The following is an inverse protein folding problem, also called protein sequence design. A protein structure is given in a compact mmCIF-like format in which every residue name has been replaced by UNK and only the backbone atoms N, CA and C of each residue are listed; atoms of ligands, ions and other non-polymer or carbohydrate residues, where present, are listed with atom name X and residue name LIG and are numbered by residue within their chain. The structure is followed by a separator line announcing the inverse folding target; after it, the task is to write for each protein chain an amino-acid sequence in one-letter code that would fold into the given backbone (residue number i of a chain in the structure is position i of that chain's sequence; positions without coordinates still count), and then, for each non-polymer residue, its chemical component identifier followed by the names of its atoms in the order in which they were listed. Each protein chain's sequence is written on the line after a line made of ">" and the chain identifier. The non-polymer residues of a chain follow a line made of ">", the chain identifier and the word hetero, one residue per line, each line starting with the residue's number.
data_IF_830388094315
#
_entry.id   IF_830388094315
#
_cell.length_a   1.000
_cell.length_b   1.000
_cell.length_c   1.000
_cell.angle_alpha   90.00
_cell.angle_beta   90.00
_cell.angle_gamma   90.00
#
_symmetry.space_group_name_H-M   'P 1'
#
loop_
_entity.id
_entity.type
_entity.pdbx_description
1 polymer ?
#
# COMPACT_ATOMS: atom_id res chain seq x y z
N UNK A 1 21.91 -10.10 0.97
CA UNK A 1 21.39 -11.61 1.07
C UNK A 1 21.56 -12.22 -0.35
N UNK A 2 20.47 -11.94 -1.38
CA UNK A 2 20.83 -12.29 -2.54
C UNK A 2 22.31 -11.95 -3.13
N UNK A 3 22.56 -10.84 -3.48
CA UNK A 3 23.99 -10.40 -3.69
C UNK A 3 25.35 -11.44 -3.07
N UNK A 4 25.05 -11.94 -2.22
CA UNK A 4 25.93 -13.01 -1.62
C UNK A 4 25.85 -14.33 -2.09
N UNK A 5 24.28 -15.00 -2.02
CA UNK A 5 23.96 -16.00 -2.72
C UNK A 5 24.14 -15.92 -4.13
N UNK A 6 23.99 -15.33 -4.94
CA UNK A 6 24.53 -14.86 -6.54
C UNK A 6 26.07 -14.91 -6.52
N UNK A 7 26.72 -14.55 -5.61
CA UNK A 7 28.00 -15.30 -5.50
C UNK A 7 28.67 -16.23 -5.39
N UNK A 8 28.31 -17.22 -4.58
CA UNK A 8 28.00 -18.43 -4.12
C UNK A 8 27.81 -19.74 -5.16
N UNK A 9 26.85 -19.07 -5.92
CA UNK A 9 25.97 -19.97 -6.81
C UNK A 9 25.38 -18.84 -8.20
N UNK A 10 26.26 -19.05 -9.09
CA UNK A 10 26.11 -18.27 -10.55
C UNK A 10 25.12 -18.52 -11.43
N UNK A 11 24.72 -19.80 -11.08
CA UNK A 11 23.14 -19.87 -11.87
C UNK A 11 21.98 -20.14 -10.72
N UNK A 12 21.61 -19.15 -9.63
CA UNK A 12 21.17 -19.12 -9.29
C UNK A 12 20.07 -17.67 -9.53
N UNK A 13 18.73 -18.05 -10.58
CA UNK A 13 18.14 -16.80 -10.87
C UNK A 13 17.40 -16.60 -9.83
N UNK A 14 16.86 -14.83 -9.73
CA UNK A 14 15.91 -14.87 -8.54
C UNK A 14 14.43 -14.86 -9.18
N UNK A 15 13.59 -15.26 -8.42
CA UNK A 15 12.17 -15.42 -9.18
C UNK A 15 11.25 -13.99 -9.33
N UNK A 16 11.67 -13.09 -8.53
CA UNK A 16 11.22 -11.82 -8.43
C UNK A 16 12.16 -11.17 -8.73
N UNK A 17 11.89 -9.54 -9.73
CA UNK A 17 12.32 -8.28 -9.71
C UNK A 17 12.01 -7.43 -8.84
N UNK A 18 13.31 -7.08 -8.35
CA UNK A 18 13.24 -5.96 -7.10
C UNK A 18 12.29 -5.34 -7.51
N UNK A 19 11.24 -4.68 -6.72
CA UNK A 19 10.00 -3.62 -7.15
C UNK A 19 10.99 -1.84 -7.26
N UNK A 20 10.91 -1.24 -8.01
CA UNK A 20 11.60 0.11 -8.24
C UNK A 20 11.75 1.32 -7.25
N UNK A 21 12.79 0.47 -6.58
CA UNK A 21 13.01 1.42 -5.20
C UNK A 21 13.01 2.68 -5.55
N UNK A 22 13.43 3.74 -6.73
CA UNK A 22 13.20 4.73 -6.31
C UNK A 22 11.86 5.47 -6.81
N UNK A 23 11.32 4.71 -7.33
CA UNK A 23 9.91 5.13 -8.39
C UNK A 23 8.76 4.66 -7.08
N UNK A 24 8.58 3.28 -6.14
CA UNK A 24 7.95 3.51 -4.58
C UNK A 24 8.56 4.26 -3.74
N UNK A 25 9.31 4.62 -3.97
CA UNK A 25 9.89 5.79 -2.41
C UNK A 25 9.34 7.43 -2.65
N UNK A 26 9.29 7.47 -4.10
CA UNK A 26 8.98 8.90 -4.77
C UNK A 26 7.16 8.59 -4.75
N UNK A 27 6.55 7.78 -5.06
CA UNK A 27 5.32 7.36 -4.75
C UNK A 27 4.98 7.52 -3.54
N UNK A 28 5.50 6.69 -2.35
CA UNK A 28 5.04 7.22 -1.03
C UNK A 28 5.67 8.31 -0.81
N UNK A 29 6.24 8.90 -1.11
CA UNK A 29 6.71 10.34 -0.66
C UNK A 29 5.14 11.44 -1.02
N UNK A 30 5.17 11.07 -2.28
CA UNK A 30 3.89 11.78 -3.31
C UNK A 30 2.74 11.23 -2.15
N UNK A 31 2.48 10.57 -1.81
CA UNK A 31 1.39 9.60 -1.28
C UNK A 31 0.82 10.79 0.54
N UNK A 32 1.98 10.44 0.95
CA UNK A 32 2.30 10.86 2.18
C UNK A 32 2.34 11.97 2.27
N UNK A 33 2.88 13.30 1.33
CA UNK A 33 3.34 14.42 1.56
C UNK A 33 1.75 15.22 1.28
N UNK A 34 1.03 14.78 0.20
CA UNK A 34 0.23 15.07 -0.04
C UNK A 34 -0.99 14.83 1.22
N UNK A 35 -1.68 13.55 1.73
CA UNK A 35 -2.28 13.23 2.19
C UNK A 35 -2.54 13.33 3.91
N UNK A 36 -1.06 13.64 4.51
CA UNK A 36 -0.91 13.82 5.87
C UNK A 36 -2.10 14.44 6.38
N UNK A 37 -1.36 15.81 5.94
CA UNK A 37 -2.33 16.97 6.69
C UNK A 37 -4.05 16.83 6.80
N UNK A 38 -4.25 16.64 5.37
CA UNK A 38 -5.51 16.38 4.51
C UNK A 38 -6.48 15.65 5.82
N UNK A 39 -5.76 14.27 5.76
CA UNK A 39 -6.50 13.07 7.01
C UNK A 39 -6.28 13.79 8.45
N UNK A 40 -5.51 14.05 8.58
CA UNK A 40 -5.52 14.58 10.24
C UNK A 40 -6.41 15.71 10.33
N UNK A 41 -6.50 16.80 9.36
CA UNK A 41 -7.42 17.84 9.92
C UNK A 41 -8.82 17.15 9.76
N UNK A 42 -9.42 16.31 8.46
CA UNK A 42 -10.81 15.79 8.51
C UNK A 42 -10.66 15.11 9.65
N UNK A 43 -9.74 13.92 10.12
CA UNK A 43 -10.18 13.15 11.24
C UNK A 43 -10.22 14.07 12.25
N UNK A 44 -9.36 15.37 12.69
CA UNK A 44 -9.98 15.83 14.45
C UNK A 44 -11.48 16.85 13.66
N UNK A 45 -11.79 17.21 12.51
CA UNK A 45 -12.94 17.67 12.20
C UNK A 45 -13.88 16.66 12.50
N UNK A 46 -14.34 15.28 11.97
CA UNK A 46 -14.89 14.39 12.14
C UNK A 46 -14.94 14.06 13.30
N UNK A 47 -14.28 14.06 14.60
CA UNK A 47 -13.85 14.04 15.77
C UNK A 47 -15.09 15.18 16.65
N UNK A 48 -13.97 16.37 16.14
CA UNK A 48 -15.12 17.56 17.14
C UNK A 48 -16.75 17.77 16.41
N UNK A 49 -17.05 17.37 15.90
CA UNK A 49 -18.75 16.98 15.34
C UNK A 49 -19.17 15.95 15.80
N UNK A 50 -18.34 15.18 16.08
CA UNK A 50 -18.98 13.52 17.05
C UNK A 50 -19.12 13.81 18.20
N UNK A 51 -17.92 14.61 18.69
CA UNK A 51 -18.04 14.68 20.11
C UNK A 51 -18.98 15.89 20.93
N UNK A 52 -19.66 16.65 19.87
CA UNK A 52 -20.81 17.43 20.07
C UNK A 52 -22.22 16.64 19.80
N UNK A 53 -22.32 15.51 19.63
CA UNK A 53 -23.61 14.91 19.44
C UNK A 53 -23.66 13.61 19.83
N UNK A 54 -22.42 13.18 20.45
CA UNK A 54 -22.89 11.61 20.34
C UNK A 54 -22.37 11.07 22.33
N UNK A 55 -23.60 10.10 22.85
CA UNK A 55 -23.26 9.68 24.33
C UNK A 55 -21.69 8.92 23.90
N UNK A 56 -21.20 9.06 25.36
CA UNK A 56 -19.41 8.95 25.08
C UNK A 56 -18.81 7.95 25.25
N UNK A 57 -19.60 6.70 24.93
CA UNK A 57 -19.47 5.44 24.76
C UNK A 57 -19.26 4.84 23.08
N UNK A 58 -20.09 5.80 22.52
CA UNK A 58 -20.56 5.95 21.08
C UNK A 58 -19.34 6.54 20.12
N UNK A 59 -19.33 7.59 20.83
CA UNK A 59 -17.90 8.53 20.84
C UNK A 59 -16.46 7.63 20.61
N UNK A 60 -16.46 6.88 21.66
CA UNK A 60 -14.78 6.44 21.90
C UNK A 60 -15.16 5.15 20.52
N UNK A 61 -16.27 4.43 20.81
CA UNK A 61 -16.25 3.01 19.84
C UNK A 61 -16.34 4.48 17.87
N UNK A 62 -16.39 5.06 17.82
CA UNK A 62 -16.74 5.69 16.68
C UNK A 62 -15.43 6.15 16.55
N UNK A 63 -14.71 6.65 17.61
CA UNK A 63 -12.98 6.99 16.91
C UNK A 63 -12.59 6.00 16.54
N UNK A 64 -12.49 4.61 17.35
CA UNK A 64 -12.29 3.63 17.24
C UNK A 64 -12.15 3.30 15.45
N UNK A 65 -13.24 3.12 14.93
CA UNK A 65 -14.05 2.78 13.67
C UNK A 65 -13.64 4.25 12.68
N UNK A 66 -13.29 5.29 13.02
CA UNK A 66 -12.62 6.03 11.86
C UNK A 66 -11.24 6.01 12.04
N UNK A 67 -10.37 5.71 12.59
CA UNK A 67 -9.33 5.06 12.58
C UNK A 67 -9.10 4.40 11.76
N UNK A 68 -9.66 3.07 12.00
CA UNK A 68 -9.75 1.85 11.03
C UNK A 68 -10.39 2.34 9.64
N UNK A 69 -11.03 2.84 9.34
CA UNK A 69 -11.60 3.40 8.02
C UNK A 69 -10.47 4.22 7.28
N UNK A 70 -9.90 5.20 8.00
CA UNK A 70 -8.86 5.67 7.99
C UNK A 70 -7.65 5.15 7.18
N UNK A 71 -6.86 4.08 8.12
CA UNK A 71 -5.96 3.35 7.86
C UNK A 71 -6.25 2.35 6.45
N UNK A 72 -8.09 1.59 6.46
CA UNK A 72 -8.16 1.02 5.13
C UNK A 72 -8.08 1.93 3.98
N UNK A 73 -8.33 3.47 3.60
CA UNK A 73 -8.64 4.03 2.69
C UNK A 73 -7.24 4.68 2.82
N UNK A 74 -6.19 4.55 3.63
CA UNK A 74 -4.87 5.23 3.04
C UNK A 74 -4.10 4.26 2.41
N UNK A 75 -4.41 2.85 2.52
CA UNK A 75 -3.78 1.72 2.11
C UNK A 75 -4.03 1.61 0.64
N UNK A 76 -5.63 1.73 0.10
CA UNK A 76 -6.14 1.49 -1.01
C UNK A 76 -6.12 2.71 -1.60
N UNK A 77 -5.83 4.05 -1.46
CA UNK A 77 -5.09 4.82 -2.06
C UNK A 77 -3.75 5.00 -2.45
N UNK A 78 -2.89 4.13 -1.47
CA UNK A 78 -1.41 4.38 -1.65
C UNK A 78 -1.37 3.51 -2.71
N UNK A 79 -2.37 1.89 -2.90
CA UNK A 79 -1.85 0.90 -4.18
C UNK A 79 -2.60 1.41 -5.17
N UNK A 80 -3.44 2.45 -5.20
CA UNK A 80 -3.95 2.78 -6.14
C UNK A 80 -2.97 4.10 -7.06
N UNK A 81 -2.95 4.47 -6.31
CA UNK A 81 -1.56 5.45 -6.48
C UNK A 81 0.19 4.84 -7.40
N UNK A 82 0.20 3.60 -6.33
CA UNK A 82 1.31 2.91 -7.36
C UNK A 82 1.19 2.54 -8.35
N UNK A 83 -0.01 1.83 -8.30
CA UNK A 83 -0.37 1.19 -9.93
C UNK A 83 -0.66 2.38 -10.79
N UNK A 84 -0.77 3.56 -10.64
CA UNK A 84 -0.78 4.51 -11.76
C UNK A 84 0.29 5.07 -11.73
N UNK A 85 1.77 5.14 -10.79
CA UNK A 85 2.85 5.50 -11.03
C UNK A 85 3.82 4.60 -11.75
N UNK A 86 3.19 3.04 -11.79
CA UNK A 86 4.29 2.33 -12.46
C UNK A 86 4.50 1.38 -11.41
N UNK A 87 4.89 2.15 -9.83
CA UNK A 87 5.98 1.44 -8.96
C UNK A 87 5.30 -0.47 -8.88
N UNK A 88 3.92 0.03 -8.96
CA UNK A 88 3.24 -1.86 -8.95
C UNK A 88 2.72 -2.43 -10.03
N UNK A 89 3.36 -2.77 -11.09
CA UNK A 89 2.76 -3.19 -12.22
C UNK A 89 2.28 -4.26 -11.74
N UNK A 90 1.35 -5.01 -12.36
CA UNK A 90 0.69 -6.17 -12.62
C UNK A 90 1.16 -6.63 -13.53
N UNK A 91 2.32 -7.22 -13.33
CA UNK A 91 2.81 -8.31 -13.94
C UNK A 91 2.04 -9.66 -14.23
N UNK A 92 1.36 -9.30 -15.36
CA UNK A 92 0.26 -10.61 -15.65
C UNK A 92 1.05 -11.51 -16.07
N UNK A 93 1.53 -12.60 -14.69
CA UNK A 93 2.16 -13.63 -14.90
C UNK A 93 1.56 -14.76 -14.52
N UNK A 94 -0.04 -14.77 -14.67
CA UNK A 94 -0.93 -15.83 -14.46
C UNK A 94 -1.00 -16.50 -16.12
N UNK A 95 -0.24 -15.78 -17.21
CA UNK A 95 -0.87 -16.63 -18.67
C UNK A 95 0.28 -17.35 -18.76
N UNK A 96 1.52 -16.77 -18.45
CA UNK A 96 2.86 -18.40 -18.98
C UNK A 96 3.27 -19.55 -18.44
N UNK A 97 2.69 -19.56 -17.51
CA UNK A 97 2.93 -20.57 -16.38
C UNK A 97 1.97 -21.65 -16.59
N UNK A 98 0.72 -21.05 -16.80
CA UNK A 98 -0.39 -22.30 -17.42
C UNK A 98 -0.24 -22.92 -18.82
N UNK A 99 0.46 -22.04 -19.61
CA UNK A 99 0.80 -22.85 -21.08
C UNK A 99 2.01 -23.66 -20.96
N UNK A 100 3.07 -23.61 -20.25
CA UNK A 100 3.89 -24.27 -20.44
C UNK A 100 3.85 -25.54 -19.36
N UNK A 101 2.72 -26.00 -18.67
CA UNK A 101 2.11 -26.87 -17.75
C UNK A 101 1.29 -27.89 -19.05
N UNK A 102 0.52 -27.63 -19.89
CA UNK A 102 0.31 -28.30 -20.50
C UNK A 102 0.99 -28.78 -22.05
N UNK A 103 1.84 -28.56 -22.20
CA UNK A 103 2.69 -28.80 -23.60
C UNK A 103 3.85 -29.48 -23.11
N UNK A 104 3.95 -30.38 -21.81
CA UNK A 104 4.74 -31.41 -21.62
C UNK A 104 3.97 -32.61 -20.74
#
# INVERSE_FOLDING_TARGET
>A
LIMLRKKMDPSFETPNKPPPTLLNSLTWATHMGVSANVRYQTLNGAEFLMEKGLPPLVFKTGVVALRVVNNLLGGMSFVVLARMTGSQSVVEEETEISVKEKDD
#
